data_IF_869247313199
#
_entry.id   IF_869247313199
#
_cell.length_a   1.000
_cell.length_b   1.000
_cell.length_c   1.000
_cell.angle_alpha   90.00
_cell.angle_beta   90.00
_cell.angle_gamma   90.00
#
_symmetry.space_group_name_H-M   'P 1'
#
loop_
_entity.id
_entity.type
_entity.pdbx_description
1 polymer ?
#
# COMPACT_ATOMS: atom_id res chain seq x y z
N UNK A 1 -20.94 -30.87 -12.31
CA UNK A 1 -20.64 -30.97 -13.62
C UNK A 1 -19.28 -30.45 -13.96
N UNK A 2 -18.34 -31.40 -14.31
CA UNK A 2 -16.75 -30.88 -14.63
C UNK A 2 -17.24 -29.58 -15.76
N UNK A 3 -16.39 -28.98 -15.87
CA UNK A 3 -16.48 -28.38 -17.57
C UNK A 3 -16.22 -28.98 -18.46
N UNK A 4 -16.02 -28.85 -19.56
CA UNK A 4 -15.73 -29.92 -20.89
C UNK A 4 -14.48 -29.57 -20.54
N UNK A 5 -13.22 -30.70 -20.63
CA UNK A 5 -11.77 -30.63 -20.75
C UNK A 5 -11.85 -29.89 -22.28
N UNK A 6 -11.21 -28.57 -22.51
CA UNK A 6 -11.16 -28.02 -23.54
C UNK A 6 -9.82 -29.12 -24.16
N UNK A 7 -10.24 -29.34 -25.29
CA UNK A 7 -9.15 -30.07 -25.99
C UNK A 7 -7.20 -29.70 -25.96
N UNK A 8 -6.58 -30.00 -25.40
CA UNK A 8 -5.49 -30.02 -24.62
C UNK A 8 -4.70 -29.69 -26.56
N UNK A 9 -4.04 -28.24 -26.60
CA UNK A 9 -3.95 -28.47 -27.97
C UNK A 9 -2.28 -28.75 -28.33
N UNK A 10 -2.10 -30.09 -28.02
CA UNK A 10 -0.62 -30.80 -27.34
C UNK A 10 -0.33 -31.30 -28.85
N UNK A 11 -0.92 -31.31 -29.90
CA UNK A 11 -0.36 -31.91 -31.28
C UNK A 11 -0.06 -30.73 -32.36
N UNK A 12 -0.44 -29.64 -32.14
CA UNK A 12 0.05 -28.81 -33.07
C UNK A 12 1.48 -28.40 -33.05
N UNK A 13 2.29 -27.71 -33.73
CA UNK A 13 3.69 -27.23 -33.95
C UNK A 13 3.53 -25.44 -33.13
N UNK A 14 4.60 -25.16 -32.78
CA UNK A 14 4.45 -23.63 -32.42
C UNK A 14 5.54 -23.28 -32.23
N UNK A 15 5.75 -21.45 -32.97
CA UNK A 15 7.35 -21.05 -33.31
C UNK A 15 7.23 -20.07 -31.84
N UNK A 16 7.85 -19.68 -31.13
CA UNK A 16 8.43 -19.09 -30.03
C UNK A 16 9.32 -18.09 -30.88
N UNK A 17 9.19 -16.83 -30.73
CA UNK A 17 10.14 -15.53 -31.47
C UNK A 17 10.77 -14.39 -30.13
N UNK A 18 11.85 -14.29 -30.09
CA UNK A 18 11.82 -13.67 -29.08
C UNK A 18 12.82 -12.20 -30.17
N UNK A 19 11.82 -11.25 -30.14
CA UNK A 19 13.10 -9.58 -30.48
C UNK A 19 13.56 -8.82 -29.67
N UNK A 20 15.23 -8.28 -29.58
CA UNK A 20 15.74 -7.99 -28.41
C UNK A 20 16.72 -6.89 -29.02
N UNK A 21 16.76 -4.99 -28.63
CA UNK A 21 17.45 -4.70 -29.18
C UNK A 21 16.86 -2.79 -28.51
N UNK A 22 17.15 -1.95 -29.20
CA UNK A 22 17.17 -0.48 -29.25
C UNK A 22 15.41 -0.42 -29.56
N UNK A 23 14.46 0.08 -28.78
CA UNK A 23 13.15 0.39 -29.20
C UNK A 23 12.74 1.26 -30.27
N UNK A 24 11.97 0.93 -31.21
CA UNK A 24 11.86 2.04 -32.29
C UNK A 24 10.53 2.10 -32.07
N UNK A 25 9.61 2.82 -32.36
CA UNK A 25 7.85 2.56 -32.74
C UNK A 25 7.74 1.83 -34.49
N UNK A 26 6.79 1.00 -33.85
CA UNK A 26 6.01 0.25 -35.02
C UNK A 26 6.67 -1.17 -35.17
N UNK A 27 7.70 -1.57 -34.43
CA UNK A 27 8.65 -2.86 -34.38
C UNK A 27 7.22 -3.60 -34.52
N UNK A 28 6.66 -4.31 -33.50
CA UNK A 28 5.49 -4.75 -32.96
C UNK A 28 4.43 -4.65 -34.19
N UNK A 29 3.92 -3.64 -34.64
CA UNK A 29 2.88 -4.01 -35.86
C UNK A 29 3.65 -4.20 -37.13
N UNK A 30 5.22 -3.88 -37.41
CA UNK A 30 5.65 -4.68 -38.35
C UNK A 30 5.64 -6.34 -38.91
N UNK A 31 6.31 -6.55 -37.49
CA UNK A 31 6.10 -8.14 -37.01
C UNK A 31 5.14 -9.15 -37.42
N UNK A 32 3.40 -8.21 -36.71
CA UNK A 32 2.40 -8.63 -36.90
C UNK A 32 2.02 -8.67 -38.45
N UNK A 33 2.02 -7.87 -39.17
CA UNK A 33 2.11 -7.56 -40.85
C UNK A 33 2.79 -8.44 -41.95
N UNK A 34 4.43 -8.83 -40.88
CA UNK A 34 5.79 -10.16 -41.39
C UNK A 34 4.21 -11.47 -41.47
N UNK A 35 3.78 -11.71 -39.96
CA UNK A 35 3.28 -12.51 -39.52
C UNK A 35 2.17 -13.17 -40.31
N UNK A 36 1.54 -12.26 -40.26
CA UNK A 36 -0.12 -12.12 -40.46
C UNK A 36 -0.26 -13.02 -42.71
N UNK A 37 0.72 -12.50 -43.10
CA UNK A 37 0.93 -13.46 -44.58
C UNK A 37 0.79 -14.56 -44.65
N UNK A 38 1.36 -15.17 -43.35
CA UNK A 38 1.27 -16.98 -43.38
C UNK A 38 0.08 -17.61 -42.70
N UNK A 39 -0.93 -16.83 -42.34
CA UNK A 39 -2.15 -16.81 -41.16
C UNK A 39 -1.68 -17.57 -40.42
N UNK A 40 -0.40 -17.00 -39.43
CA UNK A 40 0.47 -17.80 -38.23
C UNK A 40 -1.01 -17.13 -36.89
N UNK A 41 -1.74 -18.35 -35.86
CA UNK A 41 -2.40 -17.87 -35.27
C UNK A 41 -1.50 -17.52 -34.17
N UNK A 42 -1.69 -16.26 -33.20
CA UNK A 42 -0.98 -15.70 -32.18
C UNK A 42 -1.68 -16.38 -30.81
N UNK A 43 -0.95 -17.49 -30.39
CA UNK A 43 -1.33 -17.57 -28.76
C UNK A 43 -0.62 -17.18 -27.44
N UNK A 44 0.04 -15.89 -27.83
CA UNK A 44 0.58 -15.58 -26.93
C UNK A 44 1.80 -14.35 -27.53
N UNK A 45 1.61 -13.12 -26.60
CA UNK A 45 2.88 -11.59 -27.05
C UNK A 45 2.50 -10.34 -26.21
N UNK A 46 4.00 -11.12 -25.52
CA UNK A 46 4.18 -10.04 -24.69
C UNK A 46 5.15 -9.03 -24.67
N UNK A 47 5.19 -7.66 -24.94
CA UNK A 47 6.13 -6.96 -24.95
C UNK A 47 6.69 -5.69 -23.44
N UNK A 48 7.64 -5.68 -23.21
CA UNK A 48 8.49 -4.56 -22.48
C UNK A 48 9.59 -3.79 -23.34
N UNK A 49 9.14 -2.94 -22.56
CA UNK A 49 10.43 -1.83 -23.00
C UNK A 49 10.86 -1.13 -21.74
N UNK A 50 12.50 -1.00 -21.24
CA UNK A 50 12.83 -0.70 -20.20
C UNK A 50 14.29 0.33 -20.53
N UNK A 51 13.85 1.11 -19.96
CA UNK A 51 15.02 1.78 -20.63
C UNK A 51 15.64 2.61 -22.29
N UNK A 52 14.82 2.06 -23.48
CA UNK A 52 14.59 2.32 -24.57
C UNK A 52 15.27 1.32 -25.05
N UNK A 53 15.51 -0.28 -24.40
CA UNK A 53 15.40 -1.67 -24.97
C UNK A 53 14.31 -2.19 -24.98
N UNK A 54 13.96 -2.88 -25.90
CA UNK A 54 12.95 -3.57 -26.40
C UNK A 54 12.73 -4.89 -26.22
N UNK A 55 11.93 -5.76 -25.29
CA UNK A 55 11.59 -7.06 -25.17
C UNK A 55 10.26 -7.32 -26.32
N UNK A 56 10.64 -7.69 -26.69
CA UNK A 56 8.91 -8.82 -27.75
C UNK A 56 9.23 -9.77 -27.90
N UNK A 57 8.20 -10.78 -27.16
CA UNK A 57 8.06 -12.07 -27.33
C UNK A 57 7.34 -12.59 -27.67
N UNK A 58 6.52 -13.46 -28.81
CA UNK A 58 5.46 -13.93 -29.00
C UNK A 58 5.57 -15.36 -29.69
N UNK A 59 4.63 -16.40 -29.18
CA UNK A 59 4.28 -17.74 -29.13
C UNK A 59 3.38 -17.67 -30.44
N UNK A 60 3.47 -18.67 -31.66
CA UNK A 60 2.89 -18.39 -32.80
C UNK A 60 2.42 -20.22 -33.04
N UNK A 61 1.02 -20.03 -33.66
CA UNK A 61 0.94 -21.25 -34.33
C UNK A 61 1.43 -21.11 -35.95
N UNK A 62 1.96 -22.16 -35.90
CA UNK A 62 2.59 -21.67 -37.91
C UNK A 62 1.12 -22.53 -38.51
N UNK A 63 0.89 -22.13 -39.81
CA UNK A 63 0.23 -22.84 -40.71
C UNK A 63 0.91 -23.93 -41.05
N UNK A 64 0.59 -25.19 -41.57
CA UNK A 64 1.13 -26.46 -41.87
C UNK A 64 2.26 -26.33 -42.98
N UNK A 65 3.58 -26.35 -42.78
CA UNK A 65 4.46 -26.01 -44.02
C UNK A 65 5.02 -24.70 -43.71
N UNK A 66 4.27 -23.88 -43.29
CA UNK A 66 4.83 -22.53 -42.98
C UNK A 66 5.80 -21.81 -42.01
N UNK A 67 6.21 -22.32 -41.34
CA UNK A 67 6.87 -22.28 -39.94
C UNK A 67 8.17 -22.05 -40.21
N UNK A 68 8.69 -22.12 -41.62
CA UNK A 68 10.50 -21.70 -41.91
C UNK A 68 10.41 -20.08 -42.95
N UNK A 69 9.38 -19.89 -43.44
CA UNK A 69 8.78 -19.15 -43.94
C UNK A 69 8.47 -17.75 -43.13
N UNK A 70 7.63 -18.29 -41.73
CA UNK A 70 7.40 -17.16 -40.66
C UNK A 70 8.40 -16.55 -39.83
N UNK A 71 9.42 -17.87 -39.80
CA UNK A 71 10.42 -17.52 -38.94
C UNK A 71 11.80 -16.68 -39.53
N UNK A 72 11.69 -16.46 -41.17
CA UNK A 72 12.58 -15.87 -41.72
C UNK A 72 12.12 -14.38 -41.90
N UNK A 73 10.59 -14.51 -42.51
CA UNK A 73 9.85 -13.10 -42.46
C UNK A 73 10.37 -12.20 -40.62
N UNK A 74 10.36 -12.78 -39.74
CA UNK A 74 10.27 -12.06 -38.12
C UNK A 74 11.72 -11.89 -38.49
N UNK A 75 13.05 -12.45 -38.65
CA UNK A 75 13.99 -12.38 -38.87
C UNK A 75 14.57 -10.92 -40.01
N UNK A 76 13.48 -10.38 -40.91
CA UNK A 76 13.76 -9.97 -41.79
C UNK A 76 13.15 -8.49 -40.91
N UNK A 77 12.50 -8.48 -40.17
CA UNK A 77 11.81 -7.47 -39.63
C UNK A 77 12.62 -6.78 -38.79
N UNK A 78 13.30 -7.84 -37.42
CA UNK A 78 14.08 -7.27 -36.67
C UNK A 78 15.73 -6.97 -37.59
N UNK A 79 16.02 -7.41 -38.30
CA UNK A 79 16.87 -7.32 -39.30
C UNK A 79 16.68 -5.48 -39.88
N UNK A 80 15.83 -5.40 -40.31
CA UNK A 80 14.98 -4.16 -40.80
C UNK A 80 15.55 -2.93 -39.81
N UNK A 81 14.97 -3.56 -38.67
CA UNK A 81 15.07 -1.94 -37.44
C UNK A 81 16.27 -2.02 -36.62
N UNK A 82 17.21 -2.86 -37.27
CA UNK A 82 18.71 -3.41 -36.18
C UNK A 82 18.36 -4.05 -34.94
N UNK A 83 17.39 -4.97 -34.94
CA UNK A 83 17.32 -5.70 -34.20
C UNK A 83 17.35 -7.21 -34.16
N UNK A 84 17.71 -7.67 -32.84
CA UNK A 84 17.87 -9.55 -32.78
C UNK A 84 16.96 -10.06 -32.44
N UNK A 85 16.64 -10.94 -33.53
CA UNK A 85 15.65 -12.14 -33.41
C UNK A 85 16.35 -13.53 -32.95
N UNK A 86 15.49 -14.19 -31.88
CA UNK A 86 15.75 -15.79 -31.81
C UNK A 86 14.36 -16.84 -31.67
N UNK A 87 14.53 -17.56 -32.94
CA UNK A 87 13.12 -18.29 -33.18
C UNK A 87 13.90 -19.80 -33.00
N UNK A 88 12.95 -20.56 -32.03
CA UNK A 88 12.87 -21.51 -31.31
C UNK A 88 11.51 -22.55 -32.04
N UNK A 89 11.33 -23.54 -32.70
CA UNK A 89 10.51 -24.19 -33.22
C UNK A 89 10.07 -25.34 -32.44
N UNK A 90 8.50 -25.96 -31.82
CA UNK A 90 8.80 -27.17 -30.95
C UNK A 90 7.47 -27.06 -30.92
N UNK A 91 7.05 -27.81 -29.61
CA UNK A 91 5.62 -27.96 -28.88
C UNK A 91 5.64 -27.43 -28.31
N UNK A 92 5.08 -26.22 -27.65
CA UNK A 92 5.16 -25.31 -26.36
C UNK A 92 3.88 -25.21 -25.95
N UNK A 93 3.58 -26.07 -24.64
CA UNK A 93 2.69 -25.27 -23.75
C UNK A 93 3.08 -24.10 -22.78
N UNK A 94 1.98 -23.24 -22.68
CA UNK A 94 2.00 -21.87 -21.74
C UNK A 94 2.19 -22.63 -20.21
N UNK A 95 3.19 -23.25 -19.88
CA UNK A 95 3.07 -24.10 -18.79
C UNK A 95 2.74 -23.12 -17.80
N UNK A 96 2.00 -23.49 -16.79
CA UNK A 96 1.24 -22.81 -15.57
C UNK A 96 2.09 -22.13 -14.99
N UNK A 97 1.92 -20.48 -14.62
CA UNK A 97 3.15 -19.91 -13.90
C UNK A 97 3.07 -20.42 -12.40
N UNK A 98 3.81 -20.60 -11.56
CA UNK A 98 4.39 -21.26 -10.68
C UNK A 98 3.41 -20.76 -9.68
N UNK A 99 2.77 -21.60 -8.58
CA UNK A 99 1.81 -21.06 -7.37
C UNK A 99 3.24 -20.23 -6.64
N UNK A 100 1.95 -19.42 -5.53
CA UNK A 100 2.57 -18.94 -4.70
C UNK A 100 2.87 -17.85 -4.85
N UNK A 101 2.09 -16.70 -5.43
CA UNK A 101 2.76 -15.70 -5.43
C UNK A 101 2.56 -14.49 -4.65
N UNK A 102 3.75 -13.80 -4.52
CA UNK A 102 3.62 -12.16 -3.21
C UNK A 102 4.34 -11.28 -4.03
N UNK A 103 3.80 -9.93 -3.53
CA UNK A 103 4.25 -8.49 -3.84
C UNK A 103 5.40 -8.31 -2.76
N UNK A 104 6.65 -8.12 -2.83
CA UNK A 104 7.47 -7.90 -1.80
C UNK A 104 7.52 -6.37 -2.72
N UNK A 105 7.24 -5.53 -1.36
CA UNK A 105 7.86 -3.76 -1.57
C UNK A 105 8.94 -3.59 -0.14
N UNK A 106 9.78 -2.76 -0.55
CA UNK A 106 11.27 -2.54 -0.44
C UNK A 106 11.59 -1.18 -0.57
N UNK A 107 11.25 -0.51 0.61
CA UNK A 107 11.71 1.14 0.77
C UNK A 107 12.74 1.63 1.65
N UNK A 108 13.96 2.43 0.66
CA UNK A 108 14.72 2.93 1.43
C UNK A 108 15.02 4.12 1.17
N UNK A 109 15.74 5.09 1.89
CA UNK A 109 15.89 6.09 2.01
C UNK A 109 17.62 6.60 2.39
N UNK A 110 19.10 6.26 1.69
CA UNK A 110 18.30 6.02 -0.15
C UNK A 110 18.58 4.41 0.43
N UNK A 111 18.19 3.65 -0.67
CA UNK A 111 17.95 2.04 -0.78
C UNK A 111 19.40 1.80 -1.57
N UNK A 112 19.84 0.96 -0.73
CA UNK A 112 21.15 0.48 -1.03
C UNK A 112 21.50 -0.89 -1.69
N UNK A 113 22.17 -0.96 -1.99
CA UNK A 113 22.55 -2.28 -2.91
C UNK A 113 22.57 -3.65 -2.56
N UNK A 114 23.03 -3.62 -1.05
CA UNK A 114 23.87 -4.21 -0.19
C UNK A 114 22.06 -4.71 0.45
N UNK A 115 21.39 -3.88 0.85
CA UNK A 115 19.94 -3.94 1.24
C UNK A 115 18.97 -4.94 0.48
N UNK A 116 18.94 -4.43 -0.96
CA UNK A 116 18.14 -5.28 -1.98
C UNK A 116 18.57 -6.19 -1.99
N UNK A 117 20.47 -6.89 -2.21
CA UNK A 117 21.16 -8.07 -2.16
C UNK A 117 20.33 -9.31 -0.99
N UNK A 118 20.54 -8.24 0.54
CA UNK A 118 19.66 -9.39 1.37
C UNK A 118 18.54 -10.04 1.01
N UNK A 119 17.81 -8.87 0.63
CA UNK A 119 16.56 -9.51 0.45
C UNK A 119 16.13 -10.06 -0.93
N UNK A 120 16.47 -9.90 -2.39
CA UNK A 120 17.04 -10.88 -3.11
C UNK A 120 17.27 -12.36 -3.12
N UNK A 121 18.90 -12.57 -1.86
CA UNK A 121 19.05 -13.65 -1.43
C UNK A 121 18.15 -14.18 -1.00
N UNK A 122 17.68 -13.60 0.08
CA UNK A 122 16.61 -14.19 0.82
C UNK A 122 15.43 -14.82 -0.01
N UNK A 123 14.93 -14.08 -0.69
CA UNK A 123 13.74 -14.84 -1.79
C UNK A 123 14.48 -15.71 -2.35
N UNK A 124 15.35 -16.08 -2.77
CA UNK A 124 15.86 -17.19 -3.45
C UNK A 124 16.14 -18.63 -2.40
N UNK A 125 16.75 -18.27 -1.29
CA UNK A 125 16.53 -19.36 -0.20
C UNK A 125 15.03 -19.86 -0.14
N UNK A 126 14.10 -19.14 -0.27
CA UNK A 126 12.90 -19.76 -0.53
C UNK A 126 12.72 -20.25 -1.42
N UNK A 127 13.55 -21.04 -2.52
CA UNK A 127 13.10 -21.51 -3.49
C UNK A 127 12.28 -20.52 -4.35
N UNK A 128 12.15 -19.06 -4.30
CA UNK A 128 10.97 -18.62 -4.78
C UNK A 128 12.26 -17.57 -6.11
N UNK A 129 10.95 -17.10 -7.06
CA UNK A 129 11.71 -16.57 -8.59
C UNK A 129 11.25 -15.07 -8.47
N UNK A 130 11.84 -14.11 -8.57
CA UNK A 130 11.63 -12.77 -9.18
C UNK A 130 11.20 -12.54 -10.39
N UNK A 131 9.65 -13.00 -10.73
CA UNK A 131 9.14 -12.56 -12.15
C UNK A 131 9.66 -11.24 -12.56
N UNK A 132 9.23 -10.18 -11.76
CA UNK A 132 9.51 -8.62 -12.28
C UNK A 132 9.97 -7.41 -11.61
N UNK A 133 10.59 -6.97 -11.56
CA UNK A 133 10.83 -5.52 -10.66
C UNK A 133 10.59 -4.16 -11.15
N UNK A 134 10.10 -3.33 -10.34
CA UNK A 134 9.06 -2.28 -10.70
C UNK A 134 9.49 -1.05 -9.52
N UNK A 135 9.64 0.00 -10.29
CA UNK A 135 10.39 1.11 -9.40
C UNK A 135 8.65 2.06 -8.86
N UNK A 136 8.06 1.92 -7.58
CA UNK A 136 7.16 2.63 -6.89
C UNK A 136 7.54 4.11 -7.23
N UNK A 137 8.12 4.48 -6.49
CA UNK A 137 8.46 5.42 -6.32
C UNK A 137 10.29 6.11 -5.86
N UNK A 138 10.78 7.23 -6.81
CA UNK A 138 12.06 7.80 -6.53
C UNK A 138 12.46 9.09 -5.78
N UNK A 139 11.20 9.64 -5.04
CA UNK A 139 11.08 10.38 -4.38
C UNK A 139 9.76 10.52 -3.57
N UNK A 140 9.57 10.58 -2.54
CA UNK A 140 10.99 10.97 -1.18
C UNK A 140 11.49 10.47 -0.93
N UNK A 141 11.19 9.06 -1.26
CA UNK A 141 11.73 7.94 -0.85
C UNK A 141 11.89 7.01 -1.98
N UNK A 142 13.07 5.68 -1.62
CA UNK A 142 13.51 4.92 -2.95
C UNK A 142 12.58 3.85 -2.94
N UNK A 143 11.77 3.59 -3.55
CA UNK A 143 10.96 2.15 -3.64
C UNK A 143 10.70 1.31 -4.60
N UNK A 144 10.96 -0.08 -4.70
CA UNK A 144 10.67 -1.12 -5.26
C UNK A 144 9.71 -2.23 -4.83
N UNK A 145 8.97 -2.44 -6.12
CA UNK A 145 8.29 -4.12 -6.28
C UNK A 145 8.74 -4.85 -6.61
N UNK A 146 8.86 -5.99 -5.85
CA UNK A 146 9.42 -7.22 -7.04
C UNK A 146 7.78 -8.22 -6.78
N UNK A 147 7.41 -8.42 -7.98
CA UNK A 147 6.78 -9.62 -7.99
C UNK A 147 7.50 -11.14 -7.64
N UNK A 148 7.15 -11.93 -7.20
CA UNK A 148 7.83 -13.03 -6.47
C UNK A 148 6.38 -14.11 -6.93
N UNK A 149 7.42 -15.59 -7.47
CA UNK A 149 6.61 -16.48 -7.75
C UNK A 149 6.93 -17.65 -7.17
N UNK A 150 6.68 -18.81 -6.46
CA UNK A 150 7.39 -20.12 -6.02
C UNK A 150 7.43 -19.99 -4.49
N UNK A 151 6.70 -18.81 -3.56
CA UNK A 151 7.07 -18.72 -2.52
C UNK A 151 5.80 -18.95 -1.24
N UNK A 152 5.67 -19.17 -0.45
CA UNK A 152 4.82 -19.48 0.86
C UNK A 152 5.12 -17.65 1.45
N UNK A 153 4.03 -16.94 1.00
CA UNK A 153 3.68 -15.70 1.50
C UNK A 153 4.12 -15.29 3.04
N UNK A 154 3.22 -16.22 3.97
CA UNK A 154 3.93 -16.39 5.24
C UNK A 154 5.46 -16.44 6.14
N UNK A 155 5.90 -17.35 5.52
CA UNK A 155 7.29 -17.39 5.91
C UNK A 155 8.43 -16.44 5.30
N UNK A 156 7.86 -16.06 3.77
CA UNK A 156 8.94 -15.05 3.37
C UNK A 156 8.65 -13.82 3.83
N UNK A 157 7.41 -13.58 4.31
CA UNK A 157 7.42 -12.12 5.35
C UNK A 157 8.06 -12.31 6.73
N UNK A 158 7.65 -13.30 7.18
CA UNK A 158 8.28 -13.49 8.48
C UNK A 158 10.22 -13.29 8.33
N UNK A 159 10.54 -13.97 7.51
CA UNK A 159 12.44 -13.70 7.02
C UNK A 159 12.51 -12.14 6.92
N UNK A 160 11.85 -11.91 5.79
CA UNK A 160 12.12 -10.67 5.15
C UNK A 160 11.62 -9.16 6.05
N UNK A 161 10.81 -9.64 7.24
CA UNK A 161 10.85 -8.50 8.17
C UNK A 161 12.17 -8.70 9.08
N UNK A 162 13.11 -9.53 9.63
CA UNK A 162 14.47 -9.93 10.33
C UNK A 162 15.45 -8.99 8.83
N UNK A 163 15.15 -9.05 7.92
CA UNK A 163 15.88 -8.18 6.52
C UNK A 163 15.77 -6.79 6.82
N UNK A 164 14.52 -6.58 6.84
CA UNK A 164 14.20 -4.95 6.97
C UNK A 164 14.87 -4.19 8.37
N UNK A 165 14.46 -5.11 9.19
CA UNK A 165 15.21 -4.61 10.17
C UNK A 165 17.10 -4.97 10.54
N UNK A 166 17.46 -5.59 10.26
CA UNK A 166 18.93 -5.51 9.93
C UNK A 166 19.66 -4.66 9.06
N UNK A 167 18.69 -4.29 7.82
CA UNK A 167 19.48 -3.68 7.20
C UNK A 167 18.97 -2.10 6.95
N UNK A 168 18.15 -1.77 7.43
CA UNK A 168 17.54 -0.24 7.77
C UNK A 168 16.56 -0.18 6.61
N UNK A 169 15.44 -1.14 5.77
CA UNK A 169 14.51 -0.85 4.73
C UNK A 169 13.75 -1.11 5.36
N UNK A 170 12.82 -0.43 4.58
CA UNK A 170 11.16 -1.13 4.98
C UNK A 170 10.62 -2.35 4.29
N UNK A 171 10.26 -2.99 4.70
CA UNK A 171 9.32 -3.52 3.37
C UNK A 171 8.09 -4.50 4.08
N UNK A 172 7.26 -4.70 3.05
CA UNK A 172 5.54 -5.39 2.92
C UNK A 172 5.45 -6.38 2.17
N UNK A 173 5.57 -7.62 2.89
CA UNK A 173 5.19 -9.04 1.76
C UNK A 173 3.38 -9.38 1.63
N UNK A 174 2.66 -9.36 0.55
CA UNK A 174 1.68 -9.46 0.93
C UNK A 174 1.49 -10.70 -0.83
N UNK A 175 0.38 -11.07 -0.21
CA UNK A 175 -0.47 -12.24 -1.62
C UNK A 175 -0.40 -11.64 -2.88
N UNK A 176 0.09 -11.95 -3.94
CA UNK A 176 0.07 -11.24 -5.16
C UNK A 176 -1.43 -11.58 -6.00
N UNK A 177 -1.18 -11.30 -7.39
CA UNK A 177 -2.66 -11.36 -8.29
C UNK A 177 -3.99 -10.90 -7.67
N UNK A 178 -4.84 -11.78 -7.91
CA UNK A 178 -6.54 -11.25 -7.62
C UNK A 178 -5.95 -10.88 -6.34
N UNK A 179 -5.74 -10.87 -5.48
CA UNK A 179 -5.66 -10.91 -3.88
C UNK A 179 -5.54 -9.54 -3.64
N UNK A 180 -4.32 -8.74 -4.47
CA UNK A 180 -4.16 -7.44 -4.63
C UNK A 180 -5.46 -6.33 -4.69
N UNK A 181 -6.22 -7.04 -5.88
CA UNK A 181 -7.24 -5.75 -6.15
C UNK A 181 -8.50 -5.98 -5.39
N UNK A 182 -9.08 -4.79 -5.44
CA UNK A 182 -10.62 -4.49 -4.51
C UNK A 182 -10.19 -3.49 -3.74
N UNK A 183 -11.68 -3.49 -3.17
CA UNK A 183 -11.51 -2.87 -2.07
C UNK A 183 -11.13 -2.90 -0.81
N UNK A 184 -10.58 -2.10 0.12
CA UNK A 184 -9.73 -2.47 1.19
C UNK A 184 -10.86 -1.68 2.06
N UNK A 185 -10.27 -1.63 3.64
CA UNK A 185 -10.50 -0.63 5.01
C UNK A 185 -8.68 -0.50 5.17
N UNK A 186 -8.75 0.71 5.26
CA UNK A 186 -7.75 1.18 6.07
C UNK A 186 -8.15 1.81 7.76
N UNK A 187 -7.62 1.66 8.35
CA UNK A 187 -7.49 1.84 10.06
C UNK A 187 -6.13 2.56 10.46
N UNK A 188 -6.82 3.80 11.04
CA UNK A 188 -5.06 4.43 11.73
C UNK A 188 -5.56 4.86 13.18
N UNK A 189 -4.36 4.92 13.57
CA UNK A 189 -4.28 5.62 14.66
C UNK A 189 -4.33 7.40 14.89
N UNK A 190 -4.65 8.09 15.79
CA UNK A 190 -4.41 9.47 15.62
C UNK A 190 -3.36 10.39 16.11
N UNK A 191 -3.39 9.95 17.60
CA UNK A 191 -1.76 10.56 17.81
C UNK A 191 -0.58 9.89 17.06
N UNK A 192 0.64 10.90 17.16
CA UNK A 192 1.70 10.15 16.27
C UNK A 192 1.92 9.29 15.38
N UNK A 193 0.83 9.61 15.09
CA UNK A 193 0.45 8.65 13.37
C UNK A 193 -0.24 9.40 12.01
N UNK A 194 -1.74 9.59 12.63
CA UNK A 194 -2.42 10.62 11.57
C UNK A 194 -1.52 12.11 11.52
N UNK A 195 -1.76 12.25 12.76
CA UNK A 195 -1.20 14.10 13.42
C UNK A 195 0.41 13.27 14.09
N UNK A 196 1.04 14.56 14.01
CA UNK A 196 2.50 14.78 14.61
C UNK A 196 2.22 14.70 16.05
N UNK A 197 1.26 15.19 16.97
CA UNK A 197 0.77 15.36 18.31
C UNK A 197 0.32 14.95 19.23
N UNK A 198 0.08 14.54 20.30
CA UNK A 198 -0.43 13.87 21.21
C UNK A 198 -1.29 14.86 21.67
N UNK A 199 -3.02 14.56 21.49
CA UNK A 199 -3.89 15.69 21.68
C UNK A 199 -3.84 15.89 23.11
N UNK A 200 -3.52 14.93 23.94
CA UNK A 200 -3.71 15.16 25.53
C UNK A 200 -2.78 16.11 26.08
N UNK A 201 -1.28 16.11 25.40
CA UNK A 201 -0.30 17.20 25.79
C UNK A 201 -1.02 18.44 25.07
N UNK A 202 -1.43 18.68 24.20
CA UNK A 202 -1.55 19.92 24.10
C UNK A 202 -3.08 19.86 24.48
N UNK A 203 -4.12 19.37 25.24
CA UNK A 203 -5.21 20.02 26.25
C UNK A 203 -4.29 20.54 27.45
N UNK A 204 -3.47 19.88 27.92
CA UNK A 204 -2.75 20.14 29.38
C UNK A 204 -1.93 20.79 28.94
N UNK A 205 -0.99 21.13 27.99
CA UNK A 205 -0.01 22.62 27.74
C UNK A 205 -1.25 24.08 27.39
N UNK A 206 -2.58 23.79 26.92
CA UNK A 206 -3.14 25.23 26.91
C UNK A 206 -3.85 24.96 28.47
N UNK A 207 -3.92 23.64 29.53
CA UNK A 207 -4.30 24.33 30.64
C UNK A 207 -3.13 24.62 31.98
N UNK A 208 -2.07 24.91 31.15
CA UNK A 208 -0.51 25.14 32.06
C UNK A 208 -0.17 24.02 32.99
N UNK A 209 -0.59 22.95 32.90
CA UNK A 209 -0.37 21.57 33.07
C UNK A 209 0.17 20.50 32.85
N UNK A 210 0.80 20.65 31.62
CA UNK A 210 2.08 20.02 30.71
C UNK A 210 2.86 18.58 31.80
N UNK A 211 3.64 19.72 32.57
CA UNK A 211 4.60 18.49 33.53
C UNK A 211 3.78 17.61 33.97
N UNK A 212 2.84 17.40 34.77
CA UNK A 212 1.85 16.91 35.44
C UNK A 212 1.42 15.82 34.31
N UNK A 213 1.42 15.85 33.46
CA UNK A 213 1.13 14.78 32.39
C UNK A 213 1.47 14.14 31.90
N UNK A 214 2.60 14.89 32.04
CA UNK A 214 4.09 14.32 31.49
C UNK A 214 4.47 13.02 32.51
N UNK A 215 4.40 13.49 33.20
CA UNK A 215 5.13 12.38 34.99
C UNK A 215 3.83 11.52 35.15
N UNK A 216 3.00 11.62 34.81
CA UNK A 216 1.76 10.50 34.46
C UNK A 216 2.04 9.80 33.38
N UNK A 217 2.56 10.16 32.14
CA UNK A 217 3.05 9.59 30.78
C UNK A 217 4.23 8.59 31.41
N UNK A 218 5.31 8.75 32.07
CA UNK A 218 6.39 8.14 32.09
C UNK A 218 6.33 7.13 33.34
N UNK A 219 5.10 7.44 34.04
CA UNK A 219 4.83 6.24 35.09
C UNK A 219 4.68 5.11 34.36
N UNK A 220 3.50 5.19 33.14
CA UNK A 220 2.54 4.49 32.62
C UNK A 220 3.66 3.47 31.57
N UNK A 221 4.91 4.41 30.69
CA UNK A 221 5.62 4.04 30.34
C UNK A 221 6.85 3.14 30.34
N UNK A 222 7.12 3.43 31.82
CA UNK A 222 7.83 2.67 32.64
C UNK A 222 7.03 0.69 33.36
N UNK A 223 6.08 1.38 32.88
CA UNK A 223 5.12 -0.03 33.52
C UNK A 223 4.87 -0.24 34.72
N UNK A 224 4.53 0.79 35.55
CA UNK A 224 4.43 1.26 37.13
C UNK A 224 2.35 1.40 37.06
N UNK A 225 1.82 1.95 35.83
CA UNK A 225 0.06 2.20 36.44
C UNK A 225 -0.21 1.01 34.54
N UNK A 226 -1.22 0.73 34.10
CA UNK A 226 -2.18 0.47 33.41
C UNK A 226 -2.63 1.71 32.17
N UNK A 227 -2.93 1.14 31.36
CA UNK A 227 -3.37 2.33 30.30
C UNK A 227 -4.53 2.90 30.69
N UNK A 228 -5.88 1.91 31.39
CA UNK A 228 -6.86 2.88 31.88
C UNK A 228 -6.63 3.78 33.05
N UNK A 229 -5.58 2.94 33.92
CA UNK A 229 -4.86 4.06 34.97
C UNK A 229 -4.56 5.38 34.71
N UNK A 230 -3.50 5.09 33.58
CA UNK A 230 -2.66 6.35 32.86
C UNK A 230 -3.86 7.54 32.41
N UNK A 231 -4.18 6.99 31.79
CA UNK A 231 -5.61 7.51 30.84
C UNK A 231 -6.21 8.32 31.94
N UNK A 232 -7.13 8.03 32.80
CA UNK A 232 -7.96 8.49 34.10
C UNK A 232 -7.35 9.16 34.89
N UNK A 233 -5.97 9.36 35.04
CA UNK A 233 -5.02 10.37 36.00
C UNK A 233 -4.88 11.66 35.20
N UNK A 234 -4.06 11.25 33.80
CA UNK A 234 -3.88 12.01 32.69
C UNK A 234 -5.08 13.23 32.72
N UNK A 235 -6.35 12.41 32.61
CA UNK A 235 -7.66 13.13 32.03
C UNK A 235 -7.95 14.02 33.61
N UNK A 236 -7.55 13.86 34.44
CA UNK A 236 -8.19 14.34 35.73
C UNK A 236 -7.59 15.49 35.68
N UNK A 237 -6.18 15.55 35.35
CA UNK A 237 -5.44 16.84 35.25
C UNK A 237 -6.13 17.73 34.67
N UNK A 238 -7.19 17.42 33.36
CA UNK A 238 -7.60 18.51 32.90
C UNK A 238 -8.70 19.16 33.20
N UNK A 239 -9.53 18.88 34.66
CA UNK A 239 -10.37 19.34 35.41
C UNK A 239 -10.73 20.83 35.09
N UNK A 240 -11.84 21.31 34.93
CA UNK A 240 -12.13 22.84 35.17
C UNK A 240 -11.51 23.86 34.03
N UNK A 241 -10.97 22.86 32.84
CA UNK A 241 -10.54 23.38 31.46
C UNK A 241 -12.15 23.75 30.96
N UNK A 242 -12.55 25.05 30.19
CA UNK A 242 -14.00 25.56 29.07
C UNK A 242 -13.45 24.33 27.99
N UNK A 243 -14.74 24.12 27.58
CA UNK A 243 -14.89 23.27 26.03
C UNK A 243 -14.39 24.09 24.75
N UNK A 244 -14.39 24.84 24.93
CA UNK A 244 -13.74 25.80 23.80
C UNK A 244 -12.11 25.77 23.50
N UNK A 245 -11.47 24.81 24.47
CA UNK A 245 -10.01 24.55 24.44
C UNK A 245 -10.41 24.09 23.25
N UNK A 246 -11.25 23.09 22.68
CA UNK A 246 -10.92 21.93 21.76
C UNK A 246 -10.95 22.54 20.48
N UNK A 247 -11.15 23.83 20.24
CA UNK A 247 -10.54 24.62 18.94
C UNK A 247 -9.57 25.40 18.81
N UNK A 248 -9.12 25.24 20.18
CA UNK A 248 -7.67 26.05 20.36
C UNK A 248 -6.73 24.80 20.09
N UNK A 249 -7.09 23.53 20.44
CA UNK A 249 -6.24 22.59 20.34
C UNK A 249 -5.99 22.21 18.95
N UNK A 250 -7.37 22.08 17.95
CA UNK A 250 -7.54 22.00 16.74
C UNK A 250 -6.70 22.96 16.06
N UNK A 251 -6.80 23.88 16.07
CA UNK A 251 -5.69 24.65 15.37
C UNK A 251 -4.25 24.67 15.74
N UNK A 252 -3.98 23.76 16.31
CA UNK A 252 -2.57 23.25 16.89
C UNK A 252 -2.06 22.26 15.98
N UNK A 253 -3.15 21.44 15.66
CA UNK A 253 -2.91 20.08 15.51
C UNK A 253 -2.00 20.10 14.15
N UNK A 254 -0.96 19.34 14.09
CA UNK A 254 -0.31 18.77 12.80
C UNK A 254 -0.38 17.73 11.91
N UNK A 255 -1.25 17.67 10.80
CA UNK A 255 -0.75 16.63 10.50
C UNK A 255 0.26 15.85 9.87
N UNK A 256 0.30 14.69 10.12
CA UNK A 256 1.89 14.17 9.71
C UNK A 256 1.99 13.97 8.06
N UNK A 257 2.91 14.46 7.47
CA UNK A 257 3.66 14.37 6.30
C UNK A 257 3.11 13.62 5.33
N UNK A 258 2.23 13.89 4.19
CA UNK A 258 1.47 12.72 3.44
C UNK A 258 0.23 12.15 3.99
N UNK A 259 -0.20 12.09 5.35
CA UNK A 259 -1.68 11.98 5.93
C UNK A 259 -2.99 12.46 4.53
N UNK A 260 -2.98 13.66 4.33
CA UNK A 260 -4.25 14.31 3.25
C UNK A 260 -3.59 13.28 2.13
N UNK A 261 -2.82 13.17 1.61
CA UNK A 261 -2.62 12.47 0.29
C UNK A 261 -2.83 10.67 0.45
N UNK A 262 -2.34 10.05 1.51
CA UNK A 262 -3.05 8.70 1.70
C UNK A 262 -4.21 8.65 1.76
N UNK A 263 -5.09 9.35 2.94
CA UNK A 263 -6.54 9.14 2.32
C UNK A 263 -7.21 10.16 1.27
N UNK A 264 -7.00 10.89 0.65
CA UNK A 264 -7.26 11.48 -1.09
C UNK A 264 -7.33 10.30 -1.77
N UNK A 265 -5.68 9.49 -1.99
CA UNK A 265 -5.58 8.33 -2.48
C UNK A 265 -6.47 6.92 -2.81
N UNK A 266 -6.41 6.92 -1.27
CA UNK A 266 -7.20 5.28 -1.14
C UNK A 266 -8.71 5.85 -1.26
N UNK A 267 -9.16 6.78 -1.07
CA UNK A 267 -10.44 7.42 -1.36
C UNK A 267 -10.69 6.63 -2.88
N UNK A 268 -9.95 7.34 -3.22
CA UNK A 268 -10.13 7.51 -5.06
C UNK A 268 -10.17 5.80 -5.34
N UNK A 269 -9.72 5.16 -4.95
CA UNK A 269 -9.41 3.96 -4.56
C UNK A 269 -10.72 2.86 -4.91
N UNK A 270 -11.85 3.89 -4.27
CA UNK A 270 -12.96 3.22 -3.33
C UNK A 270 -12.93 2.73 -2.13
N UNK A 271 -11.63 3.25 -1.50
CA UNK A 271 -11.47 2.14 -0.12
C UNK A 271 -12.09 3.61 1.31
N UNK A 272 -12.59 2.38 2.21
CA UNK A 272 -12.89 2.96 2.92
C UNK A 272 -11.97 3.46 4.08
N UNK A 273 -11.79 4.45 4.79
CA UNK A 273 -10.90 5.10 6.01
C UNK A 273 -11.54 5.23 7.37
N UNK A 274 -10.57 5.05 8.36
CA UNK A 274 -11.49 5.02 9.81
C UNK A 274 -10.23 4.98 10.63
N UNK A 275 -10.70 6.09 11.57
CA UNK A 275 -9.56 6.22 12.40
C UNK A 275 -10.14 5.35 13.76
N UNK A 276 -9.27 4.81 14.85
CA UNK A 276 -9.63 4.41 16.25
C UNK A 276 -8.38 4.84 17.09
N UNK A 277 -8.86 6.01 17.74
CA UNK A 277 -7.75 6.66 19.06
C UNK A 277 -7.78 6.17 20.58
N UNK A 278 -6.64 6.31 21.35
CA UNK A 278 -6.82 6.16 22.61
C UNK A 278 -6.80 8.18 22.82
N UNK A 279 -7.02 8.91 22.00
CA UNK A 279 -7.54 10.52 22.55
C UNK A 279 -8.87 10.52 22.21
N UNK A 280 -9.47 11.94 21.87
CA UNK A 280 -10.81 12.27 22.43
C UNK A 280 -11.46 12.15 21.20
N UNK A 281 -12.98 12.04 21.22
CA UNK A 281 -13.82 12.19 20.18
C UNK A 281 -13.98 13.38 19.91
N UNK A 282 -14.11 14.62 20.67
CA UNK A 282 -14.45 16.43 20.53
C UNK A 282 -13.20 16.56 19.45
N UNK A 283 -12.02 16.12 19.33
CA UNK A 283 -11.10 16.31 18.39
C UNK A 283 -11.43 15.43 16.94
N UNK A 284 -10.86 13.88 17.37
CA UNK A 284 -10.84 13.07 16.37
C UNK A 284 -12.03 13.34 15.12
N UNK A 285 -13.24 13.48 15.55
CA UNK A 285 -14.40 13.12 14.86
C UNK A 285 -14.39 14.66 13.47
N UNK A 286 -14.46 16.01 14.36
CA UNK A 286 -14.45 17.23 13.11
C UNK A 286 -12.55 16.79 12.39
N UNK A 287 -11.83 16.31 12.95
CA UNK A 287 -10.88 16.10 12.22
C UNK A 287 -10.64 15.11 11.13
N UNK A 288 -11.61 13.99 11.12
CA UNK A 288 -12.29 12.77 10.71
C UNK A 288 -12.94 13.53 9.03
N UNK A 289 -13.94 14.58 9.69
CA UNK A 289 -14.77 14.92 8.98
C UNK A 289 -14.22 15.89 8.16
N UNK A 290 -12.93 16.69 8.07
CA UNK A 290 -12.70 17.74 7.18
C UNK A 290 -11.49 16.91 6.40
N UNK A 291 -10.73 15.53 6.77
CA UNK A 291 -10.10 14.51 6.13
C UNK A 291 -11.14 13.97 4.82
N UNK A 292 -12.55 13.56 4.74
CA UNK A 292 -13.43 12.64 4.32
C UNK A 292 -13.58 11.05 4.65
N UNK A 293 -12.70 11.22 6.21
CA UNK A 293 -12.93 9.78 6.62
C UNK A 293 -14.33 9.29 7.15
N UNK A 294 -14.26 8.21 7.00
CA UNK A 294 -15.61 7.52 7.11
C UNK A 294 -16.05 6.81 8.60
N UNK A 295 -15.02 6.67 9.28
CA UNK A 295 -15.37 6.22 10.94
C UNK A 295 -14.44 6.82 11.81
N UNK A 296 -14.92 7.20 12.99
CA UNK A 296 -13.98 7.38 13.80
C UNK A 296 -14.54 7.21 15.23
N UNK A 297 -13.88 6.32 16.02
CA UNK A 297 -14.01 6.00 17.33
C UNK A 297 -12.78 6.44 17.98
N UNK A 298 -13.29 7.41 19.44
CA UNK A 298 -12.30 7.92 20.55
C UNK A 298 -12.70 7.84 21.73
N UNK A 299 -11.73 7.76 22.47
CA UNK A 299 -12.62 8.33 24.07
C UNK A 299 -13.51 9.69 24.18
N UNK A 300 -14.68 9.85 24.89
CA UNK A 300 -15.55 10.74 25.39
C UNK A 300 -14.91 11.61 26.23
N UNK A 301 -14.72 12.90 26.59
CA UNK A 301 -14.01 13.47 27.42
C UNK A 301 -15.84 14.40 27.91
N UNK A 302 -16.35 14.15 29.29
CA UNK A 302 -17.28 14.53 30.25
C UNK A 302 -17.25 15.93 30.54
N UNK A 303 -18.19 16.34 29.97
CA UNK A 303 -18.22 17.85 30.07
C UNK A 303 -19.97 18.38 30.70
N UNK A 304 -19.35 18.95 31.51
CA UNK A 304 -20.78 19.91 32.27
C UNK A 304 -20.83 21.29 32.48
N UNK A 305 -21.78 21.76 32.26
CA UNK A 305 -22.10 23.41 31.83
C UNK A 305 -20.83 23.80 31.19
N UNK A 306 -20.48 23.10 30.03
CA UNK A 306 -19.61 23.71 29.14
C UNK A 306 -17.72 23.63 29.37
N UNK A 307 -17.69 22.80 30.99
CA UNK A 307 -16.68 22.65 31.27
C UNK A 307 -16.44 21.77 31.52
N UNK A 308 -14.90 21.09 30.99
CA UNK A 308 -14.60 19.57 31.31
C UNK A 308 -14.13 18.98 33.02
N UNK A 309 -14.87 18.06 32.90
CA UNK A 309 -14.57 17.33 34.62
C UNK A 309 -13.56 16.60 35.17
N UNK A 310 -12.53 16.13 34.13
CA UNK A 310 -11.41 15.66 34.30
C UNK A 310 -12.01 13.81 33.88
N UNK A 311 -12.91 13.85 33.59
CA UNK A 311 -13.19 12.19 33.40
C UNK A 311 -13.85 11.65 32.12
N UNK A 312 -13.81 10.58 31.65
CA UNK A 312 -14.02 9.83 30.56
C UNK A 312 -15.51 9.39 31.12
N UNK A 313 -16.53 9.60 29.53
CA UNK A 313 -17.30 8.53 29.50
C UNK A 313 -17.60 7.48 28.63
N UNK A 314 -18.38 6.69 28.99
CA UNK A 314 -18.43 5.73 27.67
C UNK A 314 -17.20 4.31 28.36
N UNK A 315 -16.89 3.67 27.07
CA UNK A 315 -16.52 2.62 26.99
C UNK A 315 -14.78 3.43 26.63
N UNK A 316 -13.73 2.56 27.81
CA UNK A 316 -12.47 3.36 27.34
C UNK A 316 -12.15 2.50 25.92
N UNK A 317 -11.82 3.14 25.03
CA UNK A 317 -10.75 2.80 23.67
C UNK A 317 -9.30 2.54 23.93
N UNK A 318 -9.44 1.39 24.84
CA UNK A 318 -8.47 0.60 24.83
C UNK A 318 -7.49 -0.03 23.77
N UNK A 319 -6.68 -1.08 24.34
CA UNK A 319 -5.38 -1.85 23.15
C UNK A 319 -6.59 -2.74 22.56
N UNK A 320 -7.41 -3.75 23.54
CA UNK A 320 -8.47 -4.20 23.30
C UNK A 320 -9.83 -4.16 21.82
N UNK A 321 -10.12 -2.84 22.27
CA UNK A 321 -11.13 -1.90 22.43
C UNK A 321 -10.78 -1.59 20.55
N UNK A 322 -9.02 -1.14 20.59
CA UNK A 322 -8.91 -1.23 19.12
C UNK A 322 -9.04 -1.90 17.85
N UNK A 323 -8.51 -3.20 18.62
CA UNK A 323 -9.14 -4.17 17.85
C UNK A 323 -10.83 -4.89 17.35
N UNK A 324 -11.26 -4.76 18.20
CA UNK A 324 -12.89 -4.87 18.35
C UNK A 324 -13.35 -3.89 17.17
N UNK A 325 -12.91 -2.20 16.93
CA UNK A 325 -13.42 -1.70 16.69
C UNK A 325 -12.86 -1.30 14.90
N UNK A 326 -11.74 -1.82 14.64
CA UNK A 326 -11.29 -2.59 13.28
C UNK A 326 -12.71 -3.73 13.04
N UNK A 327 -12.88 -4.65 13.81
CA UNK A 327 -13.59 -5.88 13.10
C UNK A 327 -15.11 -5.26 12.99
N UNK A 328 -15.12 -4.88 13.67
CA UNK A 328 -16.76 -3.17 13.81
C UNK A 328 -17.17 -3.12 12.20
N UNK A 329 -15.89 -2.10 12.33
CA UNK A 329 -15.65 -1.44 10.73
C UNK A 329 -15.63 -2.36 9.60
N UNK A 330 -15.28 -3.40 9.95
CA UNK A 330 -14.90 -4.21 8.47
C UNK A 330 -15.70 -5.31 8.29
N UNK A 331 -16.60 -5.44 9.36
CA UNK A 331 -18.51 -6.08 9.46
C UNK A 331 -19.41 -5.07 8.61
N UNK A 332 -19.50 -3.84 8.77
CA UNK A 332 -19.77 -2.98 8.20
C UNK A 332 -19.61 -2.98 6.83
N UNK A 333 -18.39 -2.75 6.27
CA UNK A 333 -18.11 -2.64 4.82
C UNK A 333 -18.50 -4.15 4.31
N UNK A 334 -18.57 -5.08 4.57
CA UNK A 334 -18.44 -6.39 4.01
C UNK A 334 -17.16 -7.08 3.84
N UNK A 335 -16.07 -6.61 4.63
CA UNK A 335 -14.73 -7.27 4.18
C UNK A 335 -14.46 -7.92 4.93
N UNK A 336 -13.70 -9.04 4.00
CA UNK A 336 -12.73 -9.83 5.22
C UNK A 336 -11.41 -9.46 5.92
N UNK A 337 -11.05 -9.36 7.22
CA UNK A 337 -10.12 -8.83 8.14
C UNK A 337 -9.29 -9.23 7.02
N UNK A 338 -8.86 -10.16 5.90
CA UNK A 338 -7.45 -10.00 4.80
C UNK A 338 -7.43 -8.84 4.03
N UNK A 339 -8.84 -8.25 4.05
CA UNK A 339 -8.98 -7.26 3.33
C UNK A 339 -8.49 -5.87 4.08
N UNK A 340 -8.42 -5.95 5.88
CA UNK A 340 -7.77 -4.77 6.26
C UNK A 340 -6.37 -4.42 6.33
N UNK A 341 -6.07 -2.80 6.50
CA UNK A 341 -5.12 -2.38 6.72
C UNK A 341 -5.27 -1.98 7.75
N UNK A 342 -3.96 -2.08 8.89
CA UNK A 342 -4.22 -1.07 10.17
C UNK A 342 -2.50 -0.35 10.30
N UNK A 343 -2.69 0.43 11.02
CA UNK A 343 -1.33 1.81 10.83
C UNK A 343 -1.49 2.79 12.08
N UNK A 344 -0.16 2.14 12.74
CA UNK A 344 0.09 2.84 14.27
C UNK A 344 1.49 2.65 14.55
N UNK A 345 1.60 3.35 15.63
CA UNK A 345 3.14 3.72 16.20
C UNK A 345 3.40 2.89 17.46
N UNK A 346 2.09 2.84 18.32
CA UNK A 346 2.32 2.61 19.94
C UNK A 346 2.08 1.24 20.37
N UNK A 347 2.17 0.68 21.63
CA UNK A 347 2.21 -0.45 22.18
C UNK A 347 0.15 -0.61 22.34
N UNK A 348 -0.25 0.87 22.31
CA UNK A 348 -1.78 0.44 22.01
C UNK A 348 -2.41 -0.15 20.87
N UNK A 349 -1.86 0.31 19.77
CA UNK A 349 -2.39 -0.78 18.18
C UNK A 349 -1.41 -2.41 18.36
N UNK A 350 -1.16 -2.50 18.92
CA UNK A 350 -0.30 -4.25 18.42
C UNK A 350 -1.54 -4.96 18.57
N UNK A 351 -2.88 -4.95 19.21
CA UNK A 351 -4.24 -5.89 18.57
C UNK A 351 -5.00 -5.60 17.69
N UNK A 352 -4.50 -4.58 17.46
CA UNK A 352 -5.11 -3.85 15.98
C UNK A 352 -4.52 -4.39 15.00
N UNK A 353 -3.15 -4.49 14.93
CA UNK A 353 -2.10 -4.58 14.17
C UNK A 353 -2.16 -5.71 13.72
N UNK A 354 -1.95 -6.61 14.97
CA UNK A 354 -2.47 -8.09 14.47
C UNK A 354 -3.62 -8.58 14.33
N UNK A 355 -4.97 -8.08 14.81
CA UNK A 355 -6.08 -8.46 13.84
C UNK A 355 -6.25 -8.21 12.18
N UNK A 356 -5.22 -6.96 11.54
CA UNK A 356 -5.51 -6.81 10.69
C UNK A 356 -4.94 -7.63 9.25
N UNK A 357 -5.37 -7.71 7.71
CA UNK A 357 -4.58 -8.39 6.84
C UNK A 357 -2.99 -7.70 6.51
N UNK A 358 -3.29 -6.86 7.46
CA UNK A 358 -1.86 -6.08 7.05
C UNK A 358 -1.92 -4.90 8.41
N UNK A 359 -0.93 -5.03 9.22
CA UNK A 359 -0.32 -4.39 10.15
C UNK A 359 0.82 -3.59 9.58
N UNK A 360 0.28 -2.11 9.85
CA UNK A 360 2.04 -1.61 9.12
C UNK A 360 2.02 -0.77 10.75
N UNK A 361 3.25 -0.93 11.12
CA UNK A 361 4.19 0.06 12.41
C UNK A 361 4.36 1.09 11.95
N UNK A 362 3.99 2.46 12.17
CA UNK A 362 4.54 3.83 11.47
C UNK A 362 5.14 4.37 12.67
N UNK A 363 6.71 4.98 12.14
CA UNK A 363 7.69 5.44 12.96
C UNK A 363 7.84 4.54 14.21
N UNK A 364 7.28 3.42 14.70
CA UNK A 364 6.58 3.10 15.59
C UNK A 364 7.46 2.39 16.71
N UNK A 365 7.62 2.64 17.69
CA UNK A 365 8.48 2.08 19.06
C UNK A 365 9.39 0.92 18.82
N UNK A 366 10.66 0.08 18.73
CA UNK A 366 11.05 -1.03 18.87
C UNK A 366 9.98 -2.05 18.98
N UNK A 367 9.68 -2.28 19.93
CA UNK A 367 8.36 -3.42 20.27
C UNK A 367 7.48 -3.44 19.32
N UNK A 368 6.87 -2.61 19.08
CA UNK A 368 5.66 -2.77 17.97
C UNK A 368 5.91 -2.85 16.76
N UNK A 369 7.31 -2.55 16.18
CA UNK A 369 7.83 -3.08 15.03
C UNK A 369 8.02 -4.54 14.62
N UNK A 370 8.29 -4.80 16.10
CA UNK A 370 8.57 -6.23 15.83
C UNK A 370 7.78 -7.27 15.61
N UNK A 371 6.34 -6.90 16.31
CA UNK A 371 5.23 -7.62 16.00
C UNK A 371 4.14 -6.88 14.82
N UNK A 372 4.85 -5.78 14.10
CA UNK A 372 3.59 -5.59 13.02
C UNK A 372 4.10 -6.34 11.54
N UNK A 373 3.69 -6.45 10.76
CA UNK A 373 3.67 -7.70 9.29
C UNK A 373 4.92 -6.22 8.44
N UNK A 374 4.62 -5.04 8.81
CA UNK A 374 5.59 -4.46 8.11
C UNK A 374 6.02 -3.30 8.69
N UNK A 375 7.16 -2.32 8.44
CA UNK A 375 7.41 -1.09 8.99
C UNK A 375 7.24 0.04 7.75
N UNK A 376 7.03 1.36 8.43
CA UNK A 376 6.87 2.25 7.46
C UNK A 376 8.20 3.39 8.41
N UNK A 377 9.59 3.35 7.87
CA UNK A 377 10.39 4.13 9.30
C UNK A 377 10.91 5.52 8.48
N UNK A 378 9.79 6.22 7.80
CA UNK A 378 10.71 7.70 7.01
C UNK A 378 9.04 8.15 7.36
N UNK A 379 9.38 9.49 7.66
CA UNK A 379 8.48 10.51 8.65
C UNK A 379 7.44 10.86 7.44
N UNK A 380 6.68 10.08 6.30
CA UNK A 380 5.75 10.25 5.20
C UNK A 380 4.74 9.11 5.53
N UNK A 381 3.35 9.40 5.55
CA UNK A 381 1.98 8.60 5.79
C UNK A 381 1.74 7.83 4.66
N UNK A 382 2.32 8.76 3.58
CA UNK A 382 1.62 8.70 2.30
C UNK A 382 2.74 7.36 1.80
N UNK A 383 4.03 6.95 2.32
CA UNK A 383 4.79 6.45 2.38
C UNK A 383 4.08 4.55 2.48
N UNK A 384 3.16 4.80 2.81
CA UNK A 384 2.01 3.24 3.01
C UNK A 384 1.65 3.11 1.94
N UNK A 385 1.18 3.65 1.00
CA UNK A 385 0.76 3.73 -0.18
C UNK A 385 1.32 2.91 -1.26
N UNK A 386 2.80 2.98 -0.84
CA UNK A 386 3.48 2.29 -1.90
C UNK A 386 3.86 0.93 -1.18
N UNK A 387 3.53 0.59 0.19
CA UNK A 387 3.49 -0.28 0.98
C UNK A 387 2.11 -1.58 0.34
N UNK A 388 1.02 -0.58 -0.35
CA UNK A 388 -0.03 -0.96 -0.78
C UNK A 388 -0.01 -1.38 -2.32
N UNK A 389 1.16 -0.98 -3.07
CA UNK A 389 1.59 -0.81 -4.60
C UNK A 389 1.62 -0.49 -4.96
N UNK A 390 0.64 0.78 -4.63
CA UNK A 390 0.48 2.48 -5.51
C UNK A 390 1.93 2.96 -5.50
N UNK A 391 2.26 3.67 -6.80
CA UNK A 391 2.67 4.04 -7.71
C UNK A 391 3.26 5.90 -7.14
N UNK A 392 4.45 6.72 -7.33
CA UNK A 392 4.08 7.77 -6.46
C UNK A 392 3.61 8.75 -8.30
N UNK A 393 4.17 8.07 -9.40
CA UNK A 393 3.16 8.50 -10.84
C UNK A 393 1.97 8.32 -10.89
N UNK A 394 1.15 7.11 -10.68
CA UNK A 394 -0.15 7.10 -10.45
C UNK A 394 -1.08 7.84 -9.24
N UNK A 395 -0.59 8.07 -8.07
CA UNK A 395 -0.31 9.46 -7.57
C UNK A 395 -1.24 10.80 -8.14
N UNK A 396 0.54 11.55 -8.56
CA UNK A 396 0.48 12.42 -9.31
C UNK A 396 -0.63 12.51 -10.52
N UNK A 397 -0.40 11.36 -11.55
CA UNK A 397 -1.72 11.34 -11.91
C UNK A 397 -2.91 11.78 -11.83
N UNK A 398 -3.55 11.07 -10.86
CA UNK A 398 -4.56 10.91 -10.09
C UNK A 398 -4.61 12.64 -10.03
N UNK A 399 -3.91 13.23 -9.23
CA UNK A 399 -3.97 14.70 -8.93
C UNK A 399 -3.94 15.45 -9.17
N UNK A 400 -3.40 15.46 -10.81
CA UNK A 400 -3.65 16.68 -11.97
C UNK A 400 -5.02 16.24 -12.33
N UNK A 401 -5.69 14.62 -12.49
CA UNK A 401 -6.77 14.94 -13.31
C UNK A 401 -7.81 15.46 -12.55
N UNK A 402 -8.14 15.12 -11.14
CA UNK A 402 -8.82 16.16 -10.32
C UNK A 402 -8.88 17.44 -10.26
N UNK A 403 -7.82 18.08 -10.36
CA UNK A 403 -7.08 19.27 -10.24
C UNK A 403 -8.03 20.09 -11.85
N UNK A 404 -7.59 19.22 -12.79
CA UNK A 404 -7.74 19.73 -14.11
C UNK A 404 -9.69 19.90 -14.71
N UNK A 405 -10.53 18.78 -13.67
CA UNK A 405 -12.18 18.39 -13.53
C UNK A 405 -12.45 19.96 -12.48
N UNK A 406 -11.60 20.08 -11.56
CA UNK A 406 -12.10 21.21 -11.12
C UNK A 406 -11.86 22.64 -12.15
N UNK A 407 -11.03 22.98 -12.68
CA UNK A 407 -10.85 23.79 -13.27
C UNK A 407 -11.94 24.01 -14.28
N UNK A 408 -11.93 22.81 -15.34
CA UNK A 408 -13.46 22.80 -15.98
C UNK A 408 -14.71 22.79 -15.86
N UNK A 409 -14.85 22.42 -14.33
CA UNK A 409 -16.43 22.58 -13.75
C UNK A 409 -16.65 24.31 -13.43
N UNK A 410 -15.84 24.85 -13.52
CA UNK A 410 -15.96 26.45 -13.22
C UNK A 410 -16.23 27.00 -14.08
N UNK A 411 -16.29 26.94 -15.45
CA UNK A 411 -16.52 27.99 -16.49
C UNK A 411 -17.91 27.56 -16.99
N UNK A 412 -18.84 26.61 -16.88
CA UNK A 412 -19.81 26.25 -17.06
C UNK A 412 -21.32 27.07 -16.38
N UNK A 413 -20.74 28.16 -15.17
CA UNK A 413 -21.83 28.56 -14.43
C UNK A 413 -22.07 30.58 -14.74
N UNK A 414 -21.29 30.68 -16.04
CA UNK A 414 -21.68 32.21 -16.17
C UNK A 414 -22.11 31.97 -17.68
N UNK A 415 -23.12 32.04 -17.61
CA UNK A 415 -24.31 32.34 -18.90
C UNK A 415 -24.81 33.44 -18.50
N UNK A 416 -24.50 34.53 -19.18
CA UNK A 416 -25.10 35.92 -19.13
C UNK A 416 -26.81 36.12 -19.70
N UNK A 417 -27.91 35.87 -19.10
CA UNK A 417 -28.78 36.58 -19.87
C UNK A 417 -28.92 37.87 -20.84
N UNK A 418 -29.21 37.14 -21.96
CA UNK A 418 -29.53 37.70 -22.67
C UNK A 418 -31.20 37.84 -23.24
#
# INVERSE_FOLDING_TARGET
MNPPDLPRDSESDSLLFTITGIDRPGVSGAVMRATARYDAAVLDLEQSVVRGHLLLCGLLRPSPGSAGALSDAIRAVAAEHDLRATIDTGRGDNARRRDGRASVVVIGAPLLARSLAAVTERIAQHGANIDRVRRLARDPVTTLELDVSGADVFELRRHLTLEAAAHGVDIAVAPGGLARRGRRLVVMDVDSTLIQDEVIELLAAHAGRGPQVAAVTERAMRGEIDFATSLHERVSVLAGLPESVFDQVRSDIRLTPGARTLVRTVKRLGFTVAVVSGGFQQIVEPLAHDLGIDYAQANVLEIIDGTLTGRITGQIVDRAEKARALRRFADREGLPLARTVAIGDGANDLDMLAAAGLGIAFNAKPVVRSHADATVNVPYLDAVLFMLGISRDEIEEADRAAEAASVSGTDCLESPHV
#
